data_IF_384034760855
#
_entry.id   IF_384034760855
#
_cell.length_a   1.000
_cell.length_b   1.000
_cell.length_c   1.000
_cell.angle_alpha   90.00
_cell.angle_beta   90.00
_cell.angle_gamma   90.00
#
_symmetry.space_group_name_H-M   'P 1'
#
loop_
_entity.id
_entity.type
_entity.pdbx_description
1 polymer ?
#
# COMPACT_ATOMS: atom_id res chain seq x y z
N UNK A 1 -5.11 -15.47 -6.71
CA UNK A 1 -5.03 -14.47 -6.01
C UNK A 1 -4.13 -13.48 -6.33
N UNK A 2 -4.38 -12.23 -6.34
CA UNK A 2 -3.71 -11.07 -6.73
C UNK A 2 -3.09 -10.72 -5.75
N UNK A 3 -2.12 -9.56 -5.54
CA UNK A 3 -1.20 -9.20 -4.70
C UNK A 3 -1.39 -7.67 -4.54
N UNK A 4 -1.96 -6.93 -4.38
CA UNK A 4 -1.62 -5.16 -4.12
C UNK A 4 -0.80 -4.83 -2.67
N UNK A 5 0.28 -4.31 -2.85
CA UNK A 5 1.24 -3.73 -1.59
C UNK A 5 0.83 -2.04 -1.67
N UNK A 6 0.35 -1.33 -0.25
CA UNK A 6 0.34 -0.62 -0.52
C UNK A 6 1.24 0.19 0.86
N UNK A 7 2.16 1.02 -0.01
CA UNK A 7 3.06 1.08 0.99
C UNK A 7 3.07 3.07 1.14
N UNK A 8 4.10 3.63 2.00
CA UNK A 8 3.88 4.96 2.23
C UNK A 8 4.39 5.24 4.15
N UNK A 9 4.43 5.87 3.95
CA UNK A 9 5.34 6.59 5.84
C UNK A 9 3.41 6.54 6.62
N UNK A 10 3.99 6.90 7.84
CA UNK A 10 3.65 7.00 8.64
C UNK A 10 2.21 8.11 8.84
N UNK A 11 0.69 8.11 8.79
CA UNK A 11 -0.13 9.10 8.22
C UNK A 11 -0.31 9.96 7.15
N UNK A 12 0.39 9.04 6.06
CA UNK A 12 0.37 9.16 4.67
C UNK A 12 -1.37 9.26 4.06
N UNK A 13 -1.96 8.35 4.74
CA UNK A 13 -3.55 7.96 4.59
C UNK A 13 -3.71 6.78 4.05
N UNK A 14 -2.27 5.33 3.89
CA UNK A 14 -2.65 4.09 3.35
C UNK A 14 -4.03 3.54 3.78
N UNK A 15 -4.11 3.19 4.93
CA UNK A 15 -5.28 2.96 5.53
C UNK A 15 -6.89 3.43 4.72
N UNK A 16 -6.87 4.73 4.41
CA UNK A 16 -8.16 5.66 3.95
C UNK A 16 -8.00 5.48 2.77
N UNK A 17 -6.74 5.15 2.17
CA UNK A 17 -6.60 4.92 0.28
C UNK A 17 -7.33 3.13 0.44
N UNK A 18 -7.15 2.31 0.82
CA UNK A 18 -7.30 0.65 0.96
C UNK A 18 -8.67 0.54 1.50
N UNK A 19 -9.40 1.54 2.24
CA UNK A 19 -11.04 1.49 2.56
C UNK A 19 -11.21 2.00 1.49
N UNK A 20 -11.19 3.01 0.65
CA UNK A 20 -11.30 3.31 -0.74
C UNK A 20 -11.44 2.54 -1.85
N UNK A 21 -10.38 2.21 -1.72
CA UNK A 21 -10.55 0.94 -2.98
C UNK A 21 -11.14 -0.07 -2.78
N UNK A 22 -11.57 -0.51 -1.75
CA UNK A 22 -12.73 -1.57 -1.35
C UNK A 22 -13.63 -1.08 -1.70
N UNK A 23 -14.42 0.06 -1.42
CA UNK A 23 -15.80 0.50 -1.47
C UNK A 23 -15.87 0.87 -3.24
N UNK A 24 -14.82 1.68 -3.50
CA UNK A 24 -15.12 1.69 -5.22
C UNK A 24 -14.98 0.52 -6.48
N UNK A 25 -14.55 -0.46 -5.54
CA UNK A 25 -13.94 -1.86 -6.39
C UNK A 25 -15.00 -2.62 -6.25
N UNK A 26 -16.10 -2.75 -5.37
CA UNK A 26 -17.28 -3.98 -4.72
C UNK A 26 -16.17 -5.23 -5.08
N UNK A 27 -14.94 -5.51 -4.72
CA UNK A 27 -13.93 -6.54 -4.92
C UNK A 27 -14.18 -7.22 -3.57
N UNK A 28 -13.44 -8.44 -3.71
CA UNK A 28 -13.28 -9.07 -2.05
C UNK A 28 -11.98 -8.97 -1.77
N UNK A 29 -11.42 -8.62 -1.29
CA UNK A 29 -10.11 -8.00 -0.07
C UNK A 29 -9.68 -8.80 0.83
N UNK A 30 -8.64 -9.40 0.81
CA UNK A 30 -7.95 -9.94 2.68
C UNK A 30 -7.03 -8.91 2.59
N UNK A 31 -6.72 -8.23 3.97
CA UNK A 31 -6.17 -7.61 3.93
C UNK A 31 -5.04 -7.88 5.16
N UNK A 32 -3.83 -7.29 5.07
CA UNK A 32 -2.14 -8.30 5.64
C UNK A 32 -1.79 -7.16 6.30
N UNK A 33 -2.44 -6.71 7.41
CA UNK A 33 -1.85 -5.32 7.81
C UNK A 33 -0.36 -5.99 8.89
N UNK A 34 0.84 -5.46 8.83
CA UNK A 34 1.62 -5.29 9.71
C UNK A 34 2.21 -4.62 10.57
N UNK A 35 1.44 -4.24 11.88
CA UNK A 35 2.16 -3.09 12.89
C UNK A 35 2.64 -3.23 13.89
N UNK A 36 3.87 -2.65 14.10
CA UNK A 36 5.01 -3.02 14.89
C UNK A 36 4.26 -1.88 16.16
N UNK A 37 3.62 -2.06 17.22
CA UNK A 37 3.24 -1.91 18.60
C UNK A 37 1.79 -1.55 19.02
N UNK A 38 1.51 -1.02 20.16
CA UNK A 38 0.06 -1.88 20.45
C UNK A 38 -0.71 -0.39 20.35
N UNK A 39 -1.21 -0.16 19.42
CA UNK A 39 -2.09 0.70 18.58
C UNK A 39 -2.17 0.00 17.07
N UNK A 40 -3.27 -1.12 17.51
CA UNK A 40 -3.68 -1.75 16.29
C UNK A 40 -5.05 -1.04 16.04
N UNK A 41 -5.24 -0.35 14.54
CA UNK A 41 -6.20 0.28 13.96
C UNK A 41 -7.41 -0.07 14.52
N UNK A 42 -8.21 0.46 15.03
CA UNK A 42 -10.10 -0.13 15.41
C UNK A 42 -10.31 -1.36 14.37
N UNK A 43 -9.85 -2.48 14.68
CA UNK A 43 -10.40 -3.64 13.61
C UNK A 43 -12.07 -3.36 13.88
N UNK A 44 -12.40 -2.90 15.12
CA UNK A 44 -14.32 -3.19 15.61
C UNK A 44 -14.44 -1.62 14.16
N UNK A 45 -13.57 -0.47 14.23
CA UNK A 45 -13.60 0.34 13.09
C UNK A 45 -13.63 0.04 11.67
N UNK A 46 -12.69 -0.90 11.36
CA UNK A 46 -12.51 -1.34 9.95
C UNK A 46 -13.72 -2.19 9.81
N UNK A 47 -13.97 -3.25 10.64
CA UNK A 47 -15.19 -4.10 10.56
C UNK A 47 -16.69 -3.44 10.45
N UNK A 48 -16.84 -2.31 11.12
CA UNK A 48 -17.87 -1.92 11.47
C UNK A 48 -18.13 -0.77 9.93
N UNK A 49 -16.99 -0.26 9.76
CA UNK A 49 -17.15 0.78 8.20
C UNK A 49 -17.43 -0.03 6.81
N UNK A 50 -17.14 -1.37 7.28
CA UNK A 50 -16.39 -1.96 5.60
C UNK A 50 -18.13 -3.14 5.82
N UNK A 51 -19.12 -2.85 7.02
CA UNK A 51 -19.98 -3.80 7.34
C UNK A 51 -21.10 -4.11 6.00
N UNK A 52 -20.31 -3.68 4.85
CA UNK A 52 -20.83 -4.53 3.39
C UNK A 52 -20.68 -5.72 3.22
N UNK A 53 -20.06 -6.76 3.54
CA UNK A 53 -19.58 -8.15 3.70
C UNK A 53 -18.79 -8.67 2.31
N UNK A 54 -17.79 -7.20 2.43
CA UNK A 54 -16.94 -7.84 0.94
C UNK A 54 -15.35 -7.93 1.38
N UNK A 55 -15.18 -7.33 2.77
CA UNK A 55 -13.29 -7.37 3.26
C UNK A 55 -13.71 -8.13 4.37
N UNK A 56 -12.74 -9.43 4.08
CA UNK A 56 -11.93 -9.66 5.36
C UNK A 56 -10.64 -9.00 5.77
N UNK A 57 -10.66 -8.92 6.72
CA UNK A 57 -9.39 -8.42 7.51
C UNK A 57 -8.73 -9.63 8.37
N UNK A 58 -7.76 -9.63 8.06
CA UNK A 58 -6.14 -10.75 8.60
C UNK A 58 -5.16 -10.13 9.34
N UNK A 59 -4.86 -10.03 10.89
CA UNK A 59 -4.04 -9.11 11.18
C UNK A 59 -2.61 -10.38 11.33
N UNK A 60 -1.51 -9.94 10.92
CA UNK A 60 -0.53 -11.03 11.34
C UNK A 60 -0.02 -9.89 12.30
N UNK A 61 0.05 -10.58 14.24
CA UNK A 61 0.05 -10.42 15.19
C UNK A 61 1.62 -10.44 15.47
N UNK A 62 2.76 -11.61 14.54
CA UNK A 62 3.89 -12.36 14.96
C UNK A 62 4.62 -11.58 13.59
N UNK A 63 5.94 -11.12 14.09
CA UNK A 63 6.76 -10.84 13.30
C UNK A 63 6.54 -9.63 12.58
N UNK A 64 7.79 -8.51 12.39
CA UNK A 64 7.63 -7.98 11.40
C UNK A 64 7.76 -8.36 10.07
N UNK A 65 7.21 -7.76 9.08
CA UNK A 65 7.28 -8.27 7.28
C UNK A 65 8.93 -8.13 7.20
N UNK A 66 8.89 -6.72 7.51
CA UNK A 66 10.39 -6.35 7.14
C UNK A 66 11.84 -6.88 8.27
N UNK A 67 11.15 -7.54 9.13
CA UNK A 67 12.32 -8.53 9.93
C UNK A 67 12.48 -10.07 10.39
N UNK A 68 11.70 -10.35 10.16
CA UNK A 68 11.51 -11.86 9.61
C UNK A 68 12.09 -12.58 8.77
N UNK A 69 13.03 -13.53 9.08
CA UNK A 69 13.51 -14.33 8.03
C UNK A 69 12.77 -14.59 6.98
N UNK A 70 13.28 -14.43 6.09
CA UNK A 70 12.64 -13.91 4.51
C UNK A 70 12.08 -14.96 4.39
N UNK A 71 11.84 -16.55 5.21
CA UNK A 71 11.02 -17.61 4.68
C UNK A 71 9.01 -17.34 4.97
N UNK A 72 9.28 -16.61 6.34
CA UNK A 72 8.08 -16.57 7.52
C UNK A 72 7.18 -15.88 6.58
N UNK A 73 7.45 -14.38 6.31
CA UNK A 73 6.61 -13.41 5.59
C UNK A 73 5.81 -14.17 4.26
N UNK A 74 6.51 -14.96 3.43
CA UNK A 74 6.07 -15.83 2.34
C UNK A 74 5.32 -17.09 2.32
N UNK A 75 5.57 -17.54 3.79
CA UNK A 75 4.73 -18.61 3.90
C UNK A 75 3.37 -18.16 4.34
N UNK A 76 3.35 -17.36 5.20
CA UNK A 76 2.30 -16.62 5.47
C UNK A 76 1.51 -16.11 4.34
N UNK A 77 1.98 -15.42 3.16
CA UNK A 77 0.98 -15.46 2.16
C UNK A 77 0.27 -16.42 1.45
N UNK A 78 1.45 -17.53 1.39
CA UNK A 78 0.97 -18.99 0.86
C UNK A 78 -0.08 -19.56 1.64
N UNK A 79 0.39 -19.62 3.14
CA UNK A 79 -1.01 -19.74 4.05
C UNK A 79 -2.41 -19.09 3.69
N UNK A 80 -2.14 -18.07 3.38
CA UNK A 80 -3.62 -17.38 2.74
C UNK A 80 -3.85 -17.88 1.62
N UNK A 81 -2.81 -18.13 0.08
CA UNK A 81 -3.73 -18.27 -0.74
C UNK A 81 -4.58 -20.00 -0.94
N UNK A 82 -3.86 -20.79 0.11
CA UNK A 82 -3.90 -21.87 0.76
C UNK A 82 -5.69 -22.08 1.21
N UNK A 83 -5.58 -21.27 2.02
CA UNK A 83 -6.76 -21.17 3.11
C UNK A 83 -8.00 -20.53 2.77
N UNK A 84 -7.44 -19.33 2.13
CA UNK A 84 -8.91 -18.36 2.10
C UNK A 84 -8.90 -18.46 0.35
N UNK A 85 -7.83 -18.43 -0.41
CA UNK A 85 -8.20 -17.94 -2.04
C UNK A 85 -8.78 -16.71 -2.16
N UNK A 86 -8.23 -15.47 -1.47
CA UNK A 86 -9.37 -14.64 -2.02
C UNK A 86 -8.54 -14.06 -3.21
N UNK A 87 -9.79 -13.43 -4.10
CA UNK A 87 -9.66 -12.66 -5.10
C UNK A 87 -8.18 -11.69 -5.14
N UNK A 88 -8.09 -10.63 -4.24
CA UNK A 88 -7.27 -9.75 -3.95
C UNK A 88 -6.83 -9.58 -2.42
N UNK A 89 -5.11 -10.01 -2.30
CA UNK A 89 -4.93 -9.92 -0.93
C UNK A 89 -3.93 -8.09 -1.32
N UNK A 90 -4.55 -7.17 -0.21
CA UNK A 90 -4.20 -6.42 0.12
C UNK A 90 -2.83 -6.42 1.12
N UNK A 91 -1.62 -5.92 1.25
CA UNK A 91 -0.12 -6.11 2.18
C UNK A 91 -0.42 -4.12 2.47
N UNK A 92 -0.27 -4.21 3.67
CA UNK A 92 -0.06 -3.34 4.15
C UNK A 92 1.11 -2.64 5.01
N UNK A 93 2.58 -2.92 4.69
CA UNK A 93 3.94 -2.76 4.91
C UNK A 93 3.42 -1.37 6.26
N UNK A 94 4.42 -1.48 7.08
CA UNK A 94 5.16 -0.63 8.23
C UNK A 94 5.46 0.26 7.59
N UNK A 95 5.21 1.68 7.71
CA UNK A 95 5.65 2.83 7.30
C UNK A 95 7.27 3.07 6.94
N UNK A 96 8.14 2.13 7.74
CA UNK A 96 9.44 2.16 8.02
C UNK A 96 9.62 0.84 6.82
N UNK A 97 9.07 0.55 6.25
CA UNK A 97 9.72 -0.50 5.99
C UNK A 97 10.16 -0.43 4.21
N UNK A 98 11.37 -0.87 4.18
CA UNK A 98 11.86 -1.10 2.81
C UNK A 98 11.26 -2.18 1.41
N UNK A 99 10.50 -0.91 0.51
CA UNK A 99 9.34 -1.66 -0.30
C UNK A 99 9.98 -2.77 -0.80
N UNK A 100 11.65 -2.56 -1.65
CA UNK A 100 12.22 -3.44 -2.61
C UNK A 100 12.15 -4.75 -1.78
N UNK A 101 12.39 -5.14 -0.22
CA UNK A 101 12.50 -6.15 0.03
C UNK A 101 11.50 -7.11 0.10
N UNK A 102 10.25 -6.19 0.04
CA UNK A 102 8.72 -6.92 0.52
C UNK A 102 8.34 -7.55 -0.93
N UNK A 103 8.81 -6.47 -2.22
CA UNK A 103 8.46 -6.93 -3.29
C UNK A 103 9.31 -8.23 -4.19
N UNK A 104 10.59 -8.02 -3.65
CA UNK A 104 11.72 -9.56 -3.90
C UNK A 104 11.16 -10.73 -3.23
N UNK A 105 11.12 -10.80 -1.98
CA UNK A 105 10.27 -11.45 -1.49
C UNK A 105 8.62 -12.71 -1.84
N UNK A 106 8.38 -11.62 -1.95
CA UNK A 106 6.77 -11.62 -2.89
C UNK A 106 6.61 -12.20 -4.46
N UNK A 107 7.76 -12.00 -5.04
CA UNK A 107 8.50 -12.47 -6.32
C UNK A 107 8.49 -13.95 -6.51
N UNK A 108 9.39 -14.37 -5.13
CA UNK A 108 9.65 -15.37 -4.99
C UNK A 108 8.35 -16.52 -4.89
N UNK A 109 7.17 -15.80 -4.73
CA UNK A 109 6.10 -17.13 -4.70
C UNK A 109 5.31 -16.91 -5.68
N UNK A 110 5.74 -16.12 -6.67
CA UNK A 110 4.54 -15.89 -8.11
C UNK A 110 4.98 -16.82 -8.53
N UNK A 111 3.18 -17.27 -9.08
CA UNK A 111 2.92 -18.06 -9.97
C UNK A 111 1.58 -18.54 -10.15
N UNK A 112 1.10 -19.57 -10.89
CA UNK A 112 0.10 -18.94 -12.01
C UNK A 112 -1.43 -18.92 -10.88
N UNK A 113 -1.50 -19.09 -9.48
CA UNK A 113 -2.20 -18.78 -9.21
C UNK A 113 -1.97 -17.28 -8.35
N UNK A 114 -0.83 -17.12 -8.07
CA UNK A 114 -0.16 -15.81 -7.48
C UNK A 114 0.12 -14.78 -8.05
N UNK A 115 -0.49 -13.53 -8.51
CA UNK A 115 0.52 -12.55 -9.10
C UNK A 115 0.72 -11.24 -8.46
N UNK A 116 1.68 -10.39 -8.37
CA UNK A 116 2.07 -9.26 -7.67
C UNK A 116 1.47 -8.36 -8.92
N UNK A 117 0.82 -7.45 -8.09
CA UNK A 117 0.50 -6.34 -9.08
C UNK A 117 1.52 -4.56 -8.54
N UNK A 118 1.21 -3.87 -9.76
CA UNK A 118 2.35 -3.00 -9.76
C UNK A 118 2.45 -2.70 -8.55
N UNK A 119 3.02 -2.25 -7.09
CA UNK A 119 2.95 -1.53 -5.82
C UNK A 119 2.74 -0.04 -5.80
N UNK A 120 1.32 0.45 -4.83
CA UNK A 120 0.97 1.58 -4.48
C UNK A 120 1.94 2.40 -2.99
N UNK A 121 2.56 3.35 -3.74
CA UNK A 121 3.59 4.25 -2.80
C UNK A 121 2.53 5.30 -2.16
N UNK A 122 2.01 5.66 -1.18
CA UNK A 122 1.23 6.62 -1.12
C UNK A 122 2.08 8.34 0.12
N UNK A 123 2.23 8.90 -0.74
CA UNK A 123 3.02 10.10 -0.49
C UNK A 123 2.09 11.55 0.22
N UNK A 124 1.96 12.04 1.23
CA UNK A 124 1.75 13.55 1.83
C UNK A 124 1.97 14.17 1.36
N UNK A 125 1.14 14.79 0.66
CA UNK A 125 1.48 16.44 -0.33
C UNK A 125 2.37 17.20 0.82
N UNK A 126 1.93 17.22 2.07
CA UNK A 126 2.47 18.68 3.22
C UNK A 126 3.74 17.65 3.74
N UNK A 127 3.78 16.67 3.87
CA UNK A 127 5.17 16.43 4.44
C UNK A 127 6.02 15.55 3.70
N UNK A 128 5.83 15.50 2.38
CA UNK A 128 6.44 14.59 1.56
C UNK A 128 8.41 14.86 1.58
N UNK A 129 8.63 16.48 1.75
CA UNK A 129 9.58 17.19 1.71
C UNK A 129 10.67 17.03 3.38
N UNK A 130 9.66 17.15 4.17
CA UNK A 130 10.08 16.49 5.40
C UNK A 130 11.17 14.99 5.35
N UNK A 131 10.34 14.40 4.93
CA UNK A 131 10.45 12.59 4.96
C UNK A 131 11.97 12.66 3.73
N UNK A 132 11.95 13.13 2.86
CA UNK A 132 12.93 12.73 1.87
C UNK A 132 14.44 13.54 2.60
N UNK A 133 14.22 14.36 3.39
CA UNK A 133 15.33 15.25 4.31
C UNK A 133 15.49 14.57 5.38
N UNK A 134 14.44 13.66 6.32
CA UNK A 134 14.74 12.94 7.10
C UNK A 134 15.23 12.07 7.26
N UNK A 135 14.36 11.06 6.07
CA UNK A 135 14.97 9.61 6.04
C UNK A 135 14.74 9.39 4.32
N UNK A 136 16.11 9.98 4.03
CA UNK A 136 16.23 10.21 2.23
C UNK A 136 16.10 8.74 1.82
N UNK A 137 16.87 7.76 2.70
CA UNK A 137 17.18 6.22 1.64
C UNK A 137 15.75 5.25 1.79
N UNK A 138 15.32 5.46 2.97
CA UNK A 138 13.67 4.84 2.92
C UNK A 138 12.87 5.16 2.09
N UNK A 139 12.62 6.47 2.48
CA UNK A 139 11.50 6.94 1.23
C UNK A 139 11.95 7.38 -0.25
N UNK A 140 13.00 7.46 -0.34
CA UNK A 140 13.58 7.00 -2.11
C UNK A 140 13.06 5.87 -2.28
N UNK A 141 13.69 4.41 -1.61
CA UNK A 141 12.87 3.15 -1.73
C UNK A 141 11.61 2.91 -2.35
N UNK A 142 10.97 3.44 -1.08
CA UNK A 142 9.45 3.84 -1.24
C UNK A 142 8.99 3.97 -2.75
N UNK A 143 9.12 5.17 -2.97
CA UNK A 143 9.27 5.97 -4.65
C UNK A 143 9.44 4.87 -5.29
N UNK A 144 11.01 4.57 -5.52
CA UNK A 144 11.62 4.11 -6.60
C UNK A 144 10.82 3.09 -6.87
N UNK A 145 10.55 1.96 -6.29
CA UNK A 145 9.80 0.85 -6.17
C UNK A 145 8.50 0.85 -6.32
N UNK A 146 7.63 1.58 -6.71
CA UNK A 146 6.71 1.85 -6.91
C UNK A 146 5.99 1.98 -8.11
N UNK A 147 5.16 1.37 -8.66
CA UNK A 147 4.58 1.36 -9.97
C UNK A 147 3.36 2.33 -9.62
N UNK A 148 2.67 2.74 -8.94
CA UNK A 148 1.89 3.90 -8.62
C UNK A 148 2.36 5.10 -7.71
N UNK A 149 2.20 5.87 -7.86
CA UNK A 149 2.16 7.12 -6.74
C UNK A 149 1.13 7.49 -6.43
N UNK A 150 0.46 7.82 -5.35
CA UNK A 150 -0.43 8.23 -5.20
C UNK A 150 -0.37 9.51 -4.28
N UNK A 151 -0.96 10.30 -4.55
CA UNK A 151 -0.74 12.03 -3.35
C UNK A 151 -1.74 12.18 -2.91
N UNK A 152 -1.75 12.30 -2.05
CA UNK A 152 -2.65 12.31 -0.61
C UNK A 152 -2.77 13.84 0.03
N UNK A 153 -4.03 14.12 0.49
CA UNK A 153 -4.43 15.25 1.03
C UNK A 153 -4.02 16.37 0.22
N UNK A 154 -4.49 16.27 -0.92
CA UNK A 154 -4.69 17.26 -2.56
C UNK A 154 -5.91 17.66 -2.07
N UNK A 155 -7.06 17.80 -1.51
CA UNK A 155 -8.21 18.23 -1.72
C UNK A 155 -7.73 19.98 -1.46
N UNK A 156 -7.41 20.77 -0.75
CA UNK A 156 -7.20 22.11 -0.54
C UNK A 156 -5.74 22.58 -1.16
N UNK A 157 -5.16 21.84 -1.88
CA UNK A 157 -3.93 22.04 -3.02
C UNK A 157 -4.23 22.54 -3.71
N UNK A 158 -2.64 23.88 -4.03
CA UNK A 158 -2.86 24.55 -5.67
C UNK A 158 -2.63 23.84 -6.30
N UNK A 159 -2.31 24.25 -7.68
CA UNK A 159 -1.97 23.44 -8.92
C UNK A 159 -0.58 23.58 -9.22
N UNK A 160 -0.04 24.65 -8.42
CA UNK A 160 1.51 24.82 -8.25
C UNK A 160 1.76 23.49 -6.87
N UNK A 161 1.53 23.40 -5.87
CA UNK A 161 1.65 22.79 -5.18
C UNK A 161 1.73 20.98 -6.06
N UNK A 162 0.91 20.78 -6.38
CA UNK A 162 0.82 19.63 -7.15
C UNK A 162 1.95 19.46 -7.97
N UNK A 163 1.92 20.14 -9.14
CA UNK A 163 3.19 20.32 -10.28
C UNK A 163 4.23 20.25 -9.17
N UNK A 164 4.50 21.04 -8.30
CA UNK A 164 5.81 20.53 -7.59
C UNK A 164 6.22 19.61 -7.13
N UNK A 165 5.27 18.67 -6.71
CA UNK A 165 5.24 17.55 -5.74
C UNK A 165 5.36 16.18 -7.46
N UNK A 166 4.16 16.85 -8.34
CA UNK A 166 4.83 15.64 -9.12
C UNK A 166 6.10 15.78 -10.21
N UNK A 167 7.04 17.03 -10.16
CA UNK A 167 7.79 17.20 -10.67
C UNK A 167 9.28 16.51 -9.75
N UNK A 168 8.90 16.50 -8.23
CA UNK A 168 9.85 16.16 -7.44
C UNK A 168 9.86 14.42 -7.09
N UNK A 169 8.65 14.15 -7.36
CA UNK A 169 8.64 12.85 -7.11
C UNK A 169 8.54 12.07 -8.52
N UNK A 170 8.76 12.76 -10.32
CA UNK A 170 9.18 12.14 -11.42
C UNK A 170 10.46 12.00 -11.21
N UNK A 171 11.78 13.19 -10.79
CA UNK A 171 12.76 13.12 -11.09
C UNK A 171 13.21 11.96 -10.04
N UNK A 172 12.61 11.20 -9.11
CA UNK A 172 13.11 9.88 -8.44
C UNK A 172 12.74 8.77 -9.16
N UNK A 173 11.42 8.90 -9.63
CA UNK A 173 10.98 7.51 -10.61
C UNK A 173 10.51 7.78 -11.37
N UNK A 174 11.06 7.55 -12.89
CA UNK A 174 10.89 8.22 -14.49
C UNK A 174 9.33 7.13 -14.64
N UNK A 175 9.22 6.40 -14.20
CA UNK A 175 8.57 5.60 -14.67
C UNK A 175 6.92 5.24 -14.22
N UNK A 176 6.59 5.55 -12.78
CA UNK A 176 5.89 5.10 -12.17
C UNK A 176 4.65 6.01 -12.85
N UNK A 177 3.20 5.53 -12.69
CA UNK A 177 1.83 6.25 -12.43
C UNK A 177 2.01 7.64 -11.51
N UNK A 178 1.50 8.86 -11.51
CA UNK A 178 1.75 9.34 -10.38
C UNK A 178 0.27 10.15 -10.59
N UNK A 179 -0.64 10.16 -9.40
CA UNK A 179 -1.78 10.61 -9.52
C UNK A 179 -1.72 11.58 -8.13
N UNK A 180 -1.41 12.89 -8.99
CA UNK A 180 -2.20 14.31 -8.03
C UNK A 180 -3.57 14.54 -7.60
N UNK A 181 -4.42 14.36 -8.26
CA UNK A 181 -5.88 14.82 -7.97
C UNK A 181 -6.43 13.35 -7.12
N UNK A 182 -7.35 13.69 -5.88
CA UNK A 182 -8.05 13.30 -5.38
C UNK A 182 -8.46 11.66 -6.24
N UNK A 183 -7.92 10.29 -4.95
CA UNK A 183 -8.03 9.15 -5.59
C UNK A 183 -9.83 8.61 -6.07
N UNK A 184 -10.36 9.27 -5.36
CA UNK A 184 -12.21 9.33 -5.68
C UNK A 184 -12.55 9.72 -7.00
N UNK A 185 -11.32 10.37 -7.65
CA UNK A 185 -11.94 10.86 -9.22
C UNK A 185 -11.27 9.52 -10.41
N UNK A 186 -10.66 8.50 -9.58
CA UNK A 186 -10.20 7.50 -10.44
C UNK A 186 -11.22 6.40 -11.42
N UNK A 187 -11.18 6.14 -12.85
CA UNK A 187 -11.91 5.36 -12.65
C UNK A 187 -12.12 3.61 -12.35
N UNK A 188 -12.71 3.08 -12.20
CA UNK A 188 -13.01 1.70 -11.28
C UNK A 188 -11.61 0.84 -11.81
N UNK A 189 -11.66 0.67 -13.26
CA UNK A 189 -10.28 0.04 -14.14
C UNK A 189 -8.75 0.95 -13.70
N UNK A 190 -8.69 1.81 -12.69
CA UNK A 190 -7.73 2.66 -12.48
C UNK A 190 -6.84 1.98 -11.21
N UNK A 191 -7.71 1.55 -10.23
CA UNK A 191 -7.45 1.24 -8.90
C UNK A 191 -6.89 -0.01 -8.89
N UNK A 192 -6.60 -0.76 -9.92
CA UNK A 192 -6.16 -2.18 -9.30
C UNK A 192 -4.98 -2.93 -10.69
N UNK A 193 -3.95 -2.24 -10.75
CA UNK A 193 -3.06 -2.56 -12.37
C UNK A 193 -2.43 -3.35 -12.13
#
# INVERSE_FOLDING_TARGET
MKILIVSGFLGAGKTTFIKALAKHTGKEFAILENEYGAAGIDKDRLETELASGTVNIWEMTEGCICCSAKGDFALSVLSIANAVDPEYLVIEPTGVGKLGNIVENLKQIEYDRITLLAPVTVVDIHSYRRYLQEYPELYQNQIVEAGTILVSKTEQASAEEKQQIFSALRSINPTAQIITDHYSLLAPDEWLH
#
